data_IF_437591953794
#
_entry.id   IF_437591953794
#
_cell.length_a   1.000
_cell.length_b   1.000
_cell.length_c   1.000
_cell.angle_alpha   90.00
_cell.angle_beta   90.00
_cell.angle_gamma   90.00
#
_symmetry.space_group_name_H-M   'P 1'
#
loop_
_entity.id
_entity.type
_entity.pdbx_description
1 polymer ?
#
# COMPACT_ATOMS: atom_id res chain seq x y z
N UNK A 1 5.69 -9.69 6.22
CA UNK A 1 5.29 -8.18 5.29
C UNK A 1 4.18 -8.28 5.31
N UNK A 2 2.64 -7.21 5.29
CA UNK A 2 2.02 -7.27 5.04
C UNK A 2 1.77 -6.23 3.83
N UNK A 3 1.09 -6.45 2.53
CA UNK A 3 0.42 -5.72 1.05
C UNK A 3 -0.83 -5.79 1.26
N UNK A 4 -1.34 -4.10 1.50
CA UNK A 4 -3.33 -4.19 1.07
C UNK A 4 -2.72 -3.45 -0.46
N UNK A 5 -3.45 -3.90 -1.15
CA UNK A 5 -3.31 -3.88 -2.59
C UNK A 5 -4.84 -2.76 -3.06
N UNK A 6 -5.00 -1.97 -4.17
CA UNK A 6 -6.35 -1.81 -4.95
C UNK A 6 -6.91 -0.82 -4.19
N UNK A 7 -6.25 -0.31 -2.95
CA UNK A 7 -6.88 1.09 -1.84
C UNK A 7 -6.85 1.77 -2.31
N UNK A 8 -8.07 2.88 -1.92
CA UNK A 8 -7.97 4.51 -1.68
C UNK A 8 -7.53 4.78 -0.40
N UNK A 9 -6.29 5.65 -0.79
CA UNK A 9 -5.47 6.31 0.40
C UNK A 9 -6.06 7.96 0.74
N UNK A 10 -6.06 7.68 1.74
CA UNK A 10 -6.19 8.96 3.01
C UNK A 10 -4.92 9.47 3.94
N UNK A 11 -4.07 10.34 3.25
CA UNK A 11 -3.02 10.17 4.11
C UNK A 11 -2.34 10.94 5.07
N UNK A 12 -4.18 11.83 5.45
CA UNK A 12 -3.56 12.75 6.98
C UNK A 12 -3.14 14.14 6.46
N UNK A 13 -2.72 14.64 4.97
CA UNK A 13 -1.90 15.75 4.83
C UNK A 13 -2.62 16.54 3.96
N UNK A 14 -4.43 15.92 4.16
CA UNK A 14 -5.51 17.12 3.53
C UNK A 14 -5.80 17.17 1.78
N UNK A 15 -4.84 16.75 1.04
CA UNK A 15 -5.17 16.28 -0.50
C UNK A 15 -6.10 15.69 -0.91
N UNK A 16 -6.25 15.49 -2.21
CA UNK A 16 -7.30 14.54 -2.44
C UNK A 16 -6.97 12.99 -2.18
N UNK A 17 -7.61 11.91 -2.43
CA UNK A 17 -7.93 10.64 -2.00
C UNK A 17 -7.20 10.04 -3.26
N UNK A 18 -6.34 9.00 -3.26
CA UNK A 18 -5.50 8.21 -4.11
C UNK A 18 -5.54 6.93 -4.50
N UNK A 19 -6.60 6.69 -5.72
CA UNK A 19 -7.48 5.33 -5.54
C UNK A 19 -6.00 4.46 -6.31
N UNK A 20 -6.23 2.95 -6.12
CA UNK A 20 -5.59 1.73 -6.79
C UNK A 20 -4.49 1.50 -6.36
N UNK A 21 -4.13 2.02 -5.03
CA UNK A 21 -2.64 2.17 -4.31
C UNK A 21 -2.29 1.26 -3.52
N UNK A 22 -0.94 0.89 -3.47
CA UNK A 22 -0.29 -0.07 -2.78
C UNK A 22 0.01 0.02 -1.51
N UNK A 23 -0.25 -0.41 -0.42
CA UNK A 23 0.80 -0.08 1.08
C UNK A 23 1.51 -1.62 1.53
N UNK A 24 3.11 -1.12 1.46
CA UNK A 24 3.46 -2.06 2.06
C UNK A 24 3.86 -2.05 3.75
N UNK A 25 3.60 -2.98 4.38
CA UNK A 25 4.16 -2.61 6.13
C UNK A 25 5.01 -3.84 6.42
N UNK A 26 6.13 -3.83 7.31
CA UNK A 26 6.95 -4.93 7.52
C UNK A 26 7.54 -3.78 8.99
N UNK A 27 7.75 -4.75 9.85
CA UNK A 27 7.74 -4.38 11.32
C UNK A 27 7.16 -3.69 12.13
N UNK A 28 6.06 -3.61 11.66
CA UNK A 28 4.87 -2.09 12.14
C UNK A 28 5.34 -1.24 11.36
N UNK A 29 5.94 -0.77 10.49
CA UNK A 29 6.33 0.27 9.74
C UNK A 29 6.07 0.22 8.47
N UNK A 30 5.41 1.23 7.43
CA UNK A 30 5.65 1.74 6.27
C UNK A 30 6.51 1.72 5.66
N UNK A 31 6.73 1.08 4.46
CA UNK A 31 8.51 0.82 4.19
C UNK A 31 7.80 1.28 2.13
N UNK A 32 6.78 1.03 1.70
CA UNK A 32 6.52 1.37 0.62
C UNK A 32 5.08 1.74 0.42
N UNK A 33 4.56 2.91 -0.58
CA UNK A 33 3.04 3.23 -0.64
C UNK A 33 3.22 3.97 -2.56
N UNK A 34 2.74 3.64 -3.07
CA UNK A 34 2.36 3.51 -5.21
C UNK A 34 1.46 3.08 -5.08
N UNK A 35 1.48 3.49 -6.82
CA UNK A 35 0.64 2.38 -7.88
C UNK A 35 1.18 0.81 -7.71
N UNK A 36 0.16 -0.20 -8.08
CA UNK A 36 0.94 -1.32 -8.25
C UNK A 36 1.70 -1.22 -9.38
N UNK A 37 1.95 -0.43 -10.23
CA UNK A 37 2.98 -0.80 -11.02
C UNK A 37 4.05 -0.30 -10.46
N UNK A 38 4.25 0.49 -9.44
CA UNK A 38 5.75 1.06 -8.81
C UNK A 38 5.54 0.38 -7.71
N UNK A 39 5.02 -0.22 -6.49
CA UNK A 39 5.51 -1.00 -5.62
C UNK A 39 5.27 -2.60 -6.28
N UNK A 40 6.46 -3.54 -5.91
CA UNK A 40 6.57 -4.90 -6.10
C UNK A 40 6.30 -5.29 -5.08
N UNK A 41 5.53 -6.23 -5.25
CA UNK A 41 4.91 -6.90 -3.77
C UNK A 41 5.83 -8.30 -3.92
N UNK A 42 6.39 -8.98 -2.48
CA UNK A 42 7.86 -9.59 -2.24
C UNK A 42 6.78 -11.13 -2.08
N UNK A 43 7.22 -11.86 -2.82
CA UNK A 43 7.00 -13.14 -2.34
C UNK A 43 6.77 -13.80 -1.02
N UNK A 44 5.38 -14.35 -0.52
CA UNK A 44 5.24 -14.36 0.56
C UNK A 44 4.67 -13.77 1.49
N UNK A 45 4.67 -12.32 1.01
CA UNK A 45 3.91 -11.06 1.89
C UNK A 45 2.42 -11.82 2.09
N UNK A 46 2.05 -11.50 3.27
CA UNK A 46 0.32 -11.51 3.25
C UNK A 46 -0.07 -10.74 2.56
N UNK A 47 -1.26 -11.02 1.65
CA UNK A 47 -1.99 -9.55 0.49
C UNK A 47 -3.49 -9.60 0.91
N UNK A 48 -3.94 -8.12 1.61
CA UNK A 48 -5.33 -7.72 1.25
C UNK A 48 -5.31 -7.09 0.47
N UNK A 49 -6.27 -7.64 0.12
CA UNK A 49 -7.71 -6.58 -1.85
C UNK A 49 -8.53 -5.90 -0.93
N UNK A 50 -8.90 -4.64 -1.00
CA UNK A 50 -9.24 -3.91 -0.22
C UNK A 50 -10.27 -2.38 -1.06
#
# INVERSE_FOLDING_TARGET
MLAITNGTIIDGLGGDPRTGMTLLIENERITALGRQSEVAIPRGAQVIDA
#
